data_IF_902780605918
#
_entry.id   IF_902780605918
#
_cell.length_a   1.000
_cell.length_b   1.000
_cell.length_c   1.000
_cell.angle_alpha   90.00
_cell.angle_beta   90.00
_cell.angle_gamma   90.00
#
_symmetry.space_group_name_H-M   'P 1'
#
loop_
_entity.id
_entity.type
_entity.pdbx_description
1 polymer ?
#
# COMPACT_ATOMS: atom_id res chain seq x y z
N UNK A 1 -93.17 -16.85 61.70
CA UNK A 1 -92.82 -17.90 61.99
C UNK A 1 -91.98 -18.61 60.95
N UNK A 2 -90.34 -18.33 60.85
CA UNK A 2 -89.22 -18.99 60.11
C UNK A 2 -89.29 -20.23 60.67
N UNK A 3 -89.56 -21.40 60.05
CA UNK A 3 -89.58 -22.37 60.48
C UNK A 3 -87.71 -23.01 59.20
N UNK A 4 -86.84 -22.27 60.09
CA UNK A 4 -85.11 -22.89 60.32
C UNK A 4 -85.42 -24.13 59.97
N UNK A 5 -86.00 -24.77 59.03
CA UNK A 5 -85.83 -26.21 58.50
C UNK A 5 -84.14 -26.32 57.73
N UNK A 6 -84.34 -27.17 58.34
CA UNK A 6 -83.02 -27.90 57.66
C UNK A 6 -82.33 -28.00 56.44
N UNK A 7 -83.24 -27.27 55.31
CA UNK A 7 -83.09 -26.51 54.18
C UNK A 7 -81.99 -25.54 53.89
N UNK A 8 -82.17 -24.66 54.84
CA UNK A 8 -81.43 -23.68 54.42
C UNK A 8 -79.91 -23.93 54.44
N UNK A 9 -79.36 -24.49 56.00
CA UNK A 9 -77.62 -24.92 55.93
C UNK A 9 -77.27 -26.14 54.92
N UNK A 10 -78.63 -26.81 54.23
CA UNK A 10 -78.47 -27.68 53.04
C UNK A 10 -78.07 -26.96 52.19
N UNK A 11 -78.53 -25.46 51.40
CA UNK A 11 -78.59 -24.63 50.50
C UNK A 11 -77.19 -23.96 50.77
N UNK A 12 -76.75 -23.50 51.62
CA UNK A 12 -75.21 -22.88 52.08
C UNK A 12 -74.51 -23.62 51.84
N UNK A 13 -74.32 -25.04 51.86
CA UNK A 13 -72.96 -26.11 51.66
C UNK A 13 -73.23 -25.99 50.32
N UNK A 14 -74.20 -26.32 49.83
CA UNK A 14 -74.48 -26.60 48.32
C UNK A 14 -73.75 -25.44 47.00
N UNK A 15 -74.44 -24.34 47.83
CA UNK A 15 -73.47 -23.14 47.55
C UNK A 15 -72.03 -22.75 47.50
N UNK A 16 -71.66 -23.39 48.58
CA UNK A 16 -70.12 -23.44 48.71
C UNK A 16 -69.38 -24.47 48.27
N UNK A 17 -70.05 -26.22 47.72
CA UNK A 17 -69.69 -26.60 47.06
C UNK A 17 -70.31 -26.07 45.41
N UNK A 18 -70.62 -25.29 45.30
CA UNK A 18 -70.82 -25.19 44.19
C UNK A 18 -69.57 -24.07 43.23
N UNK A 19 -69.63 -23.52 44.61
CA UNK A 19 -68.45 -22.14 44.41
C UNK A 19 -66.67 -22.90 44.24
N UNK A 20 -66.84 -23.92 45.27
CA UNK A 20 -65.42 -24.55 44.98
C UNK A 20 -64.89 -25.17 43.97
N UNK A 21 -66.28 -25.92 43.08
CA UNK A 21 -66.06 -26.31 41.99
C UNK A 21 -65.76 -25.45 40.97
N UNK A 22 -66.57 -24.13 40.79
CA UNK A 22 -66.00 -22.77 39.87
C UNK A 22 -64.69 -22.58 40.44
N UNK A 23 -64.39 -22.38 41.54
CA UNK A 23 -63.05 -21.76 41.47
C UNK A 23 -62.19 -22.88 40.81
N UNK A 24 -62.51 -24.28 40.75
CA UNK A 24 -61.75 -24.93 40.50
C UNK A 24 -61.44 -25.41 38.80
N UNK A 25 -62.51 -25.29 38.33
CA UNK A 25 -63.03 -25.88 36.85
C UNK A 25 -62.75 -24.42 36.48
N UNK A 26 -63.15 -23.00 36.54
CA UNK A 26 -63.03 -21.53 36.04
C UNK A 26 -61.66 -21.03 35.96
N UNK A 27 -61.87 -20.58 37.46
CA UNK A 27 -61.01 -19.51 37.78
C UNK A 27 -59.29 -19.92 37.55
N UNK A 28 -59.49 -20.77 38.43
CA UNK A 28 -57.86 -21.54 37.72
C UNK A 28 -57.39 -21.60 36.51
N UNK A 29 -58.07 -21.89 35.51
CA UNK A 29 -57.78 -22.44 33.92
C UNK A 29 -57.28 -21.12 33.72
N UNK A 30 -58.91 -20.11 33.64
CA UNK A 30 -58.70 -18.36 33.23
C UNK A 30 -57.52 -18.23 33.39
N UNK A 31 -57.23 -17.94 34.99
CA UNK A 31 -56.14 -17.46 35.65
C UNK A 31 -54.63 -17.50 34.63
N UNK A 32 -54.59 -19.25 34.72
CA UNK A 32 -53.46 -19.82 34.23
C UNK A 32 -53.11 -19.10 32.73
N UNK A 33 -54.26 -19.26 31.53
CA UNK A 33 -54.41 -18.93 30.55
C UNK A 33 -54.09 -16.66 30.42
N UNK A 34 -54.16 -16.00 31.23
CA UNK A 34 -54.13 -15.00 31.37
C UNK A 34 -52.50 -14.97 31.76
N UNK A 35 -51.72 -15.60 32.58
CA UNK A 35 -50.14 -15.43 33.13
C UNK A 35 -49.58 -16.13 31.38
N UNK A 36 -50.27 -16.88 31.22
CA UNK A 36 -49.59 -17.30 29.64
C UNK A 36 -49.20 -16.65 29.05
N UNK A 37 -50.53 -15.98 28.17
CA UNK A 37 -50.52 -14.86 27.25
C UNK A 37 -49.87 -14.02 27.93
N UNK A 38 -49.71 -13.61 28.86
CA UNK A 38 -48.87 -12.65 30.19
C UNK A 38 -46.88 -12.85 29.87
N UNK A 39 -47.38 -13.99 29.98
CA UNK A 39 -46.07 -14.72 29.72
C UNK A 39 -44.84 -14.61 27.96
N UNK A 40 -45.72 -15.15 27.22
CA UNK A 40 -45.74 -15.39 25.68
C UNK A 40 -45.32 -13.67 25.11
N UNK A 41 -46.32 -12.95 25.63
CA UNK A 41 -46.00 -11.02 24.89
C UNK A 41 -45.07 -10.32 25.81
N UNK A 42 -44.65 -10.79 27.20
CA UNK A 42 -43.27 -10.35 27.57
C UNK A 42 -42.09 -10.75 26.85
N UNK A 43 -42.16 -12.64 26.91
CA UNK A 43 -40.75 -13.16 25.71
C UNK A 43 -40.75 -12.73 24.51
N UNK A 44 -41.70 -12.18 23.55
CA UNK A 44 -41.63 -11.54 22.17
C UNK A 44 -41.22 -10.06 22.53
N UNK A 45 -41.88 -9.42 23.45
CA UNK A 45 -41.12 -8.18 23.39
C UNK A 45 -39.89 -8.08 23.82
N UNK A 46 -38.93 -8.98 24.37
CA UNK A 46 -37.68 -8.85 24.98
C UNK A 46 -36.91 -9.66 23.94
N UNK A 47 -37.41 -10.61 23.23
CA UNK A 47 -37.14 -11.24 22.27
C UNK A 47 -36.85 -10.18 21.18
N UNK A 48 -37.82 -9.50 20.92
CA UNK A 48 -37.67 -8.43 19.62
C UNK A 48 -36.80 -7.67 19.76
N UNK A 49 -36.80 -7.03 21.35
CA UNK A 49 -35.86 -5.93 21.61
C UNK A 49 -34.35 -6.87 21.33
N UNK A 50 -34.04 -8.02 21.76
CA UNK A 50 -33.00 -8.45 22.02
C UNK A 50 -32.39 -8.44 20.47
N UNK A 51 -33.05 -9.02 19.47
CA UNK A 51 -33.16 -8.58 17.79
C UNK A 51 -32.88 -8.08 17.72
N UNK A 52 -33.32 -6.53 17.85
CA UNK A 52 -32.93 -5.36 17.80
C UNK A 52 -31.40 -4.84 17.91
N UNK A 53 -31.32 -5.06 18.99
CA UNK A 53 -30.40 -4.72 19.54
C UNK A 53 -28.69 -5.47 19.38
N UNK A 54 -28.75 -6.90 18.76
CA UNK A 54 -28.16 -7.83 17.98
C UNK A 54 -28.40 -7.11 16.79
N UNK A 55 -29.13 -6.68 15.75
CA UNK A 55 -29.26 -6.28 14.52
C UNK A 55 -28.07 -4.99 14.56
N UNK A 56 -28.48 -3.92 15.49
CA UNK A 56 -27.94 -2.52 15.90
C UNK A 56 -26.87 -2.60 15.75
N UNK A 57 -26.16 -3.89 16.46
CA UNK A 57 -24.91 -3.91 16.85
C UNK A 57 -24.17 -4.62 15.31
N UNK A 58 -24.98 -5.60 14.70
CA UNK A 58 -24.29 -6.10 13.74
C UNK A 58 -23.96 -4.72 12.56
N UNK A 59 -24.81 -3.48 12.28
CA UNK A 59 -25.06 -2.54 11.71
C UNK A 59 -23.54 -2.07 11.85
N UNK A 60 -23.79 -1.39 12.91
CA UNK A 60 -22.40 -0.65 13.89
C UNK A 60 -21.14 -1.29 13.17
N UNK A 61 -21.13 -2.50 13.82
CA UNK A 61 -19.76 -3.58 13.47
C UNK A 61 -19.19 -3.73 11.91
N UNK A 62 -20.05 -3.35 11.03
CA UNK A 62 -20.44 -3.58 9.40
C UNK A 62 -19.71 -2.02 8.73
N UNK A 63 -20.64 -0.78 9.51
CA UNK A 63 -19.72 0.44 9.25
C UNK A 63 -18.18 0.58 9.90
N UNK A 64 -18.01 -0.02 10.62
CA UNK A 64 -16.68 0.27 11.63
C UNK A 64 -15.90 -0.70 10.52
N UNK A 65 -16.14 -1.67 9.98
CA UNK A 65 -15.41 -2.40 8.99
C UNK A 65 -15.20 -1.85 7.98
N UNK A 66 -16.10 -1.15 7.17
CA UNK A 66 -16.22 -0.27 5.96
C UNK A 66 -15.13 0.42 6.33
N UNK A 67 -15.40 1.69 7.01
CA UNK A 67 -14.02 2.45 7.67
C UNK A 67 -12.99 2.21 7.79
N UNK A 68 -12.81 1.13 8.76
CA UNK A 68 -11.40 0.63 8.43
C UNK A 68 -10.66 -0.01 7.12
N UNK A 69 -11.82 -0.61 6.36
CA UNK A 69 -11.20 -1.50 4.86
C UNK A 69 -10.66 0.35 4.14
N UNK A 70 -11.65 1.27 3.95
CA UNK A 70 -11.39 2.74 3.41
C UNK A 70 -10.23 3.27 3.72
N UNK A 71 -10.14 2.97 4.95
CA UNK A 71 -9.08 3.41 5.89
C UNK A 71 -7.61 2.76 5.49
N UNK A 72 -7.53 1.67 5.16
CA UNK A 72 -6.20 0.66 4.78
C UNK A 72 -5.82 0.72 2.99
N UNK A 73 -7.44 0.80 2.51
CA UNK A 73 -7.08 0.47 1.26
C UNK A 73 -6.64 2.39 0.96
N UNK A 74 -6.70 3.36 1.36
CA UNK A 74 -5.75 5.00 1.31
C UNK A 74 -4.93 4.55 1.55
N UNK A 75 -4.63 3.82 3.29
CA UNK A 75 -3.13 3.63 3.28
C UNK A 75 -1.86 2.91 2.01
N UNK A 76 -3.20 1.89 2.07
CA UNK A 76 -1.90 0.87 0.80
C UNK A 76 -1.52 2.03 -0.69
N UNK A 77 -2.66 3.03 -1.23
CA UNK A 77 -2.81 3.48 -2.51
C UNK A 77 -1.72 4.09 -2.21
N UNK A 78 -1.29 4.93 -0.95
CA UNK A 78 -0.65 5.96 -0.83
C UNK A 78 1.20 5.34 -0.33
N UNK A 79 0.74 4.65 0.27
CA UNK A 79 2.61 4.00 0.17
C UNK A 79 2.64 3.15 -1.08
N UNK A 80 2.06 2.72 -1.47
CA UNK A 80 2.07 2.36 -3.16
C UNK A 80 2.75 3.12 -4.34
N UNK A 81 2.00 4.33 -4.23
CA UNK A 81 2.26 5.67 -4.81
C UNK A 81 3.52 6.07 -4.43
N UNK A 82 3.65 6.33 -3.20
CA UNK A 82 5.03 7.06 -2.67
C UNK A 82 6.33 5.98 -3.19
N UNK A 83 5.87 4.44 -2.66
CA UNK A 83 6.94 3.27 -3.30
C UNK A 83 7.41 3.63 -4.84
N UNK A 84 6.40 4.09 -5.37
CA UNK A 84 6.44 4.05 -6.80
C UNK A 84 7.11 5.23 -6.97
N UNK A 85 6.96 6.29 -6.51
CA UNK A 85 7.24 7.62 -7.36
C UNK A 85 8.79 7.74 -6.45
N UNK A 86 9.28 6.80 -6.03
CA UNK A 86 10.58 6.74 -4.80
C UNK A 86 11.45 5.95 -5.89
N UNK A 87 10.69 4.85 -6.63
CA UNK A 87 11.81 3.89 -7.42
C UNK A 87 11.63 4.07 -8.78
N UNK A 88 10.72 5.28 -9.52
CA UNK A 88 10.64 5.77 -10.71
C UNK A 88 12.11 7.06 -10.30
N UNK A 89 12.35 7.99 -9.58
CA UNK A 89 13.17 8.74 -9.13
C UNK A 89 14.64 8.03 -8.52
N UNK A 90 14.96 7.17 -8.64
CA UNK A 90 15.73 6.06 -8.34
C UNK A 90 16.76 5.98 -9.78
N UNK A 91 15.56 5.32 -10.25
CA UNK A 91 15.47 5.07 -11.91
C UNK A 91 16.24 5.96 -12.84
N UNK A 92 15.69 6.98 -12.75
CA UNK A 92 15.62 8.16 -13.43
C UNK A 92 17.19 8.79 -12.75
N UNK A 93 17.76 8.80 -11.72
CA UNK A 93 18.85 9.12 -11.25
C UNK A 93 19.82 8.24 -11.81
N UNK A 94 19.69 7.07 -11.79
CA UNK A 94 20.66 5.68 -12.16
C UNK A 94 20.88 5.98 -14.17
N UNK A 95 19.51 6.40 -14.95
CA UNK A 95 19.72 6.72 -16.26
C UNK A 95 20.41 8.26 -16.06
N UNK A 96 20.32 8.61 -15.15
CA UNK A 96 21.42 9.88 -15.63
C UNK A 96 22.76 10.02 -15.10
N UNK A 97 22.88 9.18 -14.21
CA UNK A 97 24.63 8.95 -13.75
C UNK A 97 25.22 7.93 -14.50
N UNK A 98 24.18 7.39 -15.63
CA UNK A 98 24.59 6.31 -16.60
C UNK A 98 25.25 7.11 -17.83
N UNK A 99 24.37 7.59 -17.97
CA UNK A 99 24.58 8.92 -19.30
C UNK A 99 25.54 10.00 -19.18
N UNK A 100 25.76 10.56 -18.23
CA UNK A 100 26.99 11.10 -17.32
C UNK A 100 28.24 10.57 -17.48
N UNK A 101 28.36 9.68 -16.86
CA UNK A 101 29.52 8.65 -17.28
C UNK A 101 29.66 7.82 -18.62
N UNK A 102 29.13 7.49 -19.17
CA UNK A 102 28.95 7.59 -20.68
C UNK A 102 29.32 8.50 -21.48
N UNK A 103 28.96 9.49 -21.36
CA UNK A 103 29.50 10.81 -21.98
C UNK A 103 30.85 11.26 -21.55
N UNK A 104 31.30 11.05 -20.32
CA UNK A 104 32.62 11.54 -19.45
C UNK A 104 33.54 10.34 -20.37
N UNK A 105 32.95 8.90 -20.40
CA UNK A 105 33.93 7.82 -21.08
C UNK A 105 34.40 8.35 -22.84
N UNK A 106 33.42 8.67 -23.52
CA UNK A 106 33.51 9.39 -24.61
C UNK A 106 34.33 10.34 -24.82
N UNK A 107 34.51 11.56 -23.30
CA UNK A 107 35.53 12.87 -23.96
C UNK A 107 36.99 12.20 -23.87
N UNK A 108 36.75 10.90 -22.31
CA UNK A 108 38.33 10.47 -22.66
C UNK A 108 38.61 9.56 -23.52
N UNK A 109 37.93 9.14 -24.39
CA UNK A 109 38.24 8.34 -25.78
C UNK A 109 39.12 9.21 -26.70
N UNK A 110 38.08 10.26 -27.06
CA UNK A 110 38.12 11.64 -28.02
C UNK A 110 39.32 12.02 -27.71
N UNK A 111 39.49 12.09 -26.34
CA UNK A 111 41.35 12.61 -25.89
C UNK A 111 42.16 11.64 -26.34
N UNK A 112 41.94 10.80 -26.01
CA UNK A 112 43.17 9.33 -26.46
C UNK A 112 43.07 9.47 -27.69
N UNK A 113 42.58 8.98 -28.74
CA UNK A 113 42.37 9.43 -29.67
C UNK A 113 42.68 10.63 -30.63
N UNK A 114 42.86 11.56 -30.05
CA UNK A 114 43.15 12.74 -30.76
C UNK A 114 44.76 13.08 -30.25
N UNK A 115 45.04 12.39 -29.05
CA UNK A 115 46.47 12.47 -29.31
C UNK A 115 47.60 11.58 -30.06
N UNK A 116 46.97 10.07 -29.89
CA UNK A 116 47.54 9.63 -31.01
C UNK A 116 47.25 9.95 -32.80
N UNK A 117 45.96 10.51 -33.36
CA UNK A 117 46.05 11.58 -34.29
C UNK A 117 47.39 12.09 -34.47
N UNK A 118 47.82 12.83 -33.69
CA UNK A 118 48.53 14.23 -33.38
C UNK A 118 49.91 13.40 -33.48
N UNK A 119 50.14 12.29 -32.97
CA UNK A 119 51.61 11.60 -32.51
C UNK A 119 51.66 10.84 -34.24
N UNK A 120 50.57 10.43 -34.69
CA UNK A 120 50.70 9.88 -36.16
C UNK A 120 50.71 10.74 -37.22
N UNK A 121 50.27 11.86 -37.11
CA UNK A 121 50.57 13.40 -38.22
C UNK A 121 52.12 13.64 -37.68
N UNK A 122 52.46 14.31 -37.34
CA UNK A 122 53.76 14.27 -36.68
C UNK A 122 55.08 13.17 -37.38
N UNK A 123 54.97 11.94 -37.27
CA UNK A 123 55.26 10.77 -38.23
C UNK A 123 55.95 10.69 -39.65
N UNK A 124 54.20 11.11 -40.08
CA UNK A 124 53.94 11.21 -41.40
C UNK A 124 54.68 12.12 -41.88
N UNK A 125 54.21 13.47 -40.72
CA UNK A 125 55.19 14.93 -41.62
C UNK A 125 56.75 14.56 -41.65
N UNK A 126 57.39 13.52 -40.28
CA UNK A 126 58.31 13.85 -40.35
C UNK A 126 59.61 13.05 -41.73
N UNK A 127 58.52 11.54 -42.08
CA UNK A 127 59.04 11.49 -43.23
C UNK A 127 58.68 11.68 -44.24
N UNK A 128 58.18 13.16 -44.45
CA UNK A 128 57.54 13.94 -45.98
C UNK A 128 58.76 15.01 -45.68
N UNK A 129 59.24 15.30 -44.85
CA UNK A 129 60.69 16.23 -44.56
C UNK A 129 61.68 15.02 -44.76
N UNK A 130 62.31 14.08 -44.61
CA UNK A 130 63.25 13.16 -44.63
C UNK A 130 62.91 13.02 -45.93
N UNK A 131 62.03 12.70 -46.31
CA UNK A 131 61.95 12.90 -48.23
C UNK A 131 61.91 14.36 -49.10
N UNK A 132 61.64 15.11 -48.64
CA UNK A 132 62.37 16.02 -49.48
C UNK A 132 63.46 16.10 -49.25
N UNK A 133 63.80 16.39 -47.93
CA UNK A 133 65.67 16.33 -47.73
C UNK A 133 66.64 15.65 -48.59
N UNK A 134 66.26 14.44 -48.30
CA UNK A 134 66.71 13.40 -49.79
C UNK A 134 66.57 13.35 -51.14
N UNK A 135 65.41 14.31 -51.42
CA UNK A 135 64.99 14.77 -52.87
C UNK A 135 66.25 15.89 -53.24
N UNK A 136 66.45 17.43 -52.30
CA UNK A 136 66.72 18.09 -52.63
C UNK A 136 68.03 18.24 -52.17
N UNK A 137 68.70 17.11 -51.40
CA UNK A 137 70.18 17.50 -51.06
C UNK A 137 71.02 15.75 -51.86
N UNK A 138 70.45 15.02 -52.23
CA UNK A 138 70.97 14.20 -53.06
C UNK A 138 71.83 13.65 -52.63
N UNK A 139 71.31 12.46 -51.77
CA UNK A 139 72.33 11.45 -50.87
C UNK A 139 74.31 11.36 -50.79
N UNK A 140 74.25 12.43 -50.29
CA UNK A 140 75.46 13.05 -49.39
C UNK A 140 74.97 14.21 -48.60
N UNK A 141 75.00 13.60 -47.48
CA UNK A 141 75.66 14.21 -46.16
C UNK A 141 74.94 13.91 -44.98
N UNK A 142 75.81 13.22 -44.02
CA UNK A 142 75.78 12.30 -42.69
C UNK A 142 75.93 13.70 -41.95
N UNK A 143 74.78 14.74 -41.42
CA UNK A 143 74.69 15.95 -40.84
C UNK A 143 74.06 15.10 -39.46
N UNK A 144 74.68 14.62 -38.17
CA UNK A 144 74.04 14.28 -37.09
C UNK A 144 73.61 15.98 -36.55
N UNK A 145 72.17 15.64 -36.50
CA UNK A 145 71.63 17.11 -36.00
C UNK A 145 71.33 16.07 -34.32
N UNK A 146 71.60 16.45 -33.41
CA UNK A 146 72.06 16.00 -31.74
C UNK A 146 70.35 16.16 -31.40
N UNK A 147 69.77 15.55 -30.78
CA UNK A 147 68.71 15.73 -30.01
C UNK A 147 68.28 16.19 -29.26
N UNK A 148 69.34 16.48 -28.32
CA UNK A 148 69.22 17.92 -27.42
C UNK A 148 68.82 19.39 -27.81
N UNK A 149 69.10 19.70 -29.05
CA UNK A 149 68.79 21.49 -29.19
C UNK A 149 67.57 21.33 -30.11
N UNK A 150 66.76 20.30 -30.24
CA UNK A 150 65.63 20.34 -30.86
C UNK A 150 64.52 20.75 -29.36
N UNK A 151 65.18 19.51 -28.21
CA UNK A 151 64.48 19.97 -26.91
C UNK A 151 64.11 21.17 -26.20
N UNK A 152 65.06 21.71 -26.65
CA UNK A 152 65.38 22.86 -26.29
C UNK A 152 64.88 23.97 -26.66
N UNK A 153 64.12 24.03 -27.93
CA UNK A 153 63.81 24.82 -28.97
C UNK A 153 62.10 24.54 -29.25
N UNK A 154 61.90 23.59 -28.34
CA UNK A 154 60.64 23.13 -27.75
C UNK A 154 59.44 23.83 -26.67
N UNK A 155 61.04 23.98 -25.52
CA UNK A 155 60.49 24.27 -24.14
C UNK A 155 60.57 25.70 -24.27
N UNK A 156 61.07 26.74 -24.94
CA UNK A 156 61.48 28.43 -24.93
C UNK A 156 60.27 28.78 -25.72
N UNK A 157 59.22 28.31 -26.40
CA UNK A 157 58.07 28.12 -27.43
C UNK A 157 56.70 28.33 -26.48
N UNK A 158 56.75 28.04 -25.19
CA UNK A 158 55.79 27.96 -24.30
C UNK A 158 55.30 28.95 -23.23
#
# INVERSE_FOLDING_TARGET
MFDLNLTCPIFVVMFLGFMVLLNEMVLKPVGKALADRQAIIRGNIDAAAAAREKANEVVAQYHARIQTANAEAQALITETTTAAEKTRAAELKKVYDKGQAEIQAAREKLASERGVLIDELVEQEKGLVESITKKLIGDSAHISLDSGTIKRALEEAR
#
